data_IF_911788730280
#
_entry.id   IF_911788730280
#
_cell.length_a   1.000
_cell.length_b   1.000
_cell.length_c   1.000
_cell.angle_alpha   90.00
_cell.angle_beta   90.00
_cell.angle_gamma   90.00
#
_symmetry.space_group_name_H-M   'P 1'
#
loop_
_entity.id
_entity.type
_entity.pdbx_description
1 polymer ?
#
# COMPACT_ATOMS: atom_id res chain seq x y z
N UNK A 1 -11.98 -10.59 -25.87
CA UNK A 1 -11.73 -10.31 -27.34
C UNK A 1 -13.66 -9.21 -28.07
N UNK A 2 -14.13 -9.48 -27.81
CA UNK A 2 -15.26 -8.65 -28.23
C UNK A 2 -14.94 -7.05 -28.07
N UNK A 3 -14.27 -6.40 -27.06
CA UNK A 3 -14.46 -5.28 -27.45
C UNK A 3 -12.89 -4.51 -27.14
N UNK A 4 -12.41 -5.54 -29.17
CA UNK A 4 -11.45 -5.06 -29.67
C UNK A 4 -12.02 -4.20 -30.58
N UNK A 5 -11.44 -2.85 -31.01
CA UNK A 5 -12.01 -1.89 -32.01
C UNK A 5 -11.24 -2.67 -33.23
N UNK A 6 -11.43 -2.23 -34.62
CA UNK A 6 -10.92 -2.78 -36.20
C UNK A 6 -9.40 -2.30 -36.02
N UNK A 7 -9.04 -1.08 -35.14
CA UNK A 7 -7.71 -0.24 -34.88
C UNK A 7 -6.66 -1.44 -34.24
N UNK A 8 -7.28 -2.48 -33.93
CA UNK A 8 -6.58 -2.95 -32.77
C UNK A 8 -6.66 -2.40 -31.18
N UNK A 9 -7.07 -1.60 -30.75
CA UNK A 9 -7.17 -0.97 -29.78
C UNK A 9 -8.61 -1.54 -28.62
N UNK A 10 -8.65 -1.13 -27.75
CA UNK A 10 -9.70 -1.96 -26.90
C UNK A 10 -10.21 -0.34 -26.03
N UNK A 11 -11.64 -1.00 -26.15
CA UNK A 11 -11.96 0.32 -25.27
C UNK A 11 -13.47 0.60 -25.93
N UNK A 12 -14.19 1.90 -25.29
CA UNK A 12 -15.28 2.56 -25.80
C UNK A 12 -15.23 3.79 -27.03
N UNK A 13 -15.83 3.62 -27.73
CA UNK A 13 -15.71 4.12 -29.22
C UNK A 13 -16.42 5.38 -28.97
N UNK A 14 -17.53 5.95 -27.87
CA UNK A 14 -18.21 6.66 -27.82
C UNK A 14 -17.26 8.01 -27.34
N UNK A 15 -16.39 7.39 -26.00
CA UNK A 15 -16.02 8.40 -25.27
C UNK A 15 -14.48 8.78 -25.82
N UNK A 16 -13.83 8.38 -26.61
CA UNK A 16 -12.53 8.72 -27.47
C UNK A 16 -12.14 8.88 -28.78
N UNK A 17 -13.44 8.37 -29.46
CA UNK A 17 -13.48 8.16 -30.77
C UNK A 17 -12.47 7.18 -31.59
N UNK A 18 -12.40 6.96 -32.63
CA UNK A 18 -12.07 5.60 -33.30
C UNK A 18 -10.53 5.47 -33.34
N UNK A 19 -9.75 6.61 -33.43
CA UNK A 19 -8.02 7.25 -33.22
C UNK A 19 -7.61 8.02 -32.31
N UNK A 20 -7.81 8.29 -31.37
CA UNK A 20 -7.90 9.00 -30.31
C UNK A 20 -6.83 8.20 -30.04
N UNK A 21 -5.07 9.23 -29.80
CA UNK A 21 -4.37 8.64 -29.06
C UNK A 21 -4.34 8.62 -27.49
N UNK A 22 -5.26 9.33 -26.91
CA UNK A 22 -5.94 9.06 -25.51
C UNK A 22 -6.25 7.88 -25.36
N UNK A 23 -7.11 7.28 -26.30
CA UNK A 23 -7.59 5.55 -25.91
C UNK A 23 -6.21 4.96 -25.77
N UNK A 24 -5.15 5.27 -26.41
CA UNK A 24 -4.54 4.51 -26.34
C UNK A 24 -3.48 4.20 -24.70
N UNK A 25 -3.51 5.70 -24.02
CA UNK A 25 -2.92 5.64 -22.67
C UNK A 25 -3.97 5.16 -22.23
N UNK A 26 -5.21 5.21 -21.80
CA UNK A 26 -6.18 4.58 -20.60
C UNK A 26 -6.60 3.68 -20.40
N UNK A 27 -6.55 2.95 -21.25
CA UNK A 27 -6.97 1.79 -21.87
C UNK A 27 -5.88 0.68 -22.00
N UNK A 28 -4.90 1.21 -22.70
CA UNK A 28 -3.83 0.14 -22.89
C UNK A 28 -3.24 -0.39 -22.04
N UNK A 29 -2.45 0.23 -20.88
CA UNK A 29 -2.24 -0.55 -19.97
C UNK A 29 -2.61 -1.17 -19.40
N UNK A 30 -3.46 -1.60 -18.93
CA UNK A 30 -4.21 -2.54 -18.08
C UNK A 30 -4.98 -4.25 -18.69
N UNK A 31 -5.09 -3.10 -19.91
CA UNK A 31 -5.33 -4.40 -20.99
C UNK A 31 -3.88 -5.02 -21.54
N UNK A 32 -2.71 -4.43 -21.53
CA UNK A 32 -1.69 -5.19 -21.85
C UNK A 32 -0.77 -5.78 -20.88
N UNK A 33 -0.97 -5.18 -19.57
CA UNK A 33 -0.85 -6.25 -18.87
C UNK A 33 -1.94 -7.75 -17.97
N UNK A 34 -2.84 -7.47 -18.30
CA UNK A 34 -4.02 -8.04 -18.01
C UNK A 34 -3.44 -9.50 -19.19
N UNK A 35 -3.36 -8.98 -20.64
CA UNK A 35 -3.78 -10.04 -21.52
C UNK A 35 -1.96 -11.06 -21.61
N UNK A 36 -0.92 -10.17 -21.51
CA UNK A 36 0.28 -10.65 -20.78
C UNK A 36 0.24 -11.48 -20.03
N UNK A 37 -0.07 -11.36 -18.99
CA UNK A 37 -0.07 -11.85 -17.74
C UNK A 37 -0.75 -13.31 -17.73
N UNK A 38 -2.38 -13.15 -18.57
CA UNK A 38 -3.05 -14.39 -19.05
C UNK A 38 -2.56 -15.06 -19.62
N UNK A 39 -1.64 -14.83 -20.66
CA UNK A 39 -0.53 -15.46 -21.38
C UNK A 39 0.37 -16.80 -20.91
N UNK A 40 1.13 -15.42 -19.70
CA UNK A 40 2.13 -15.84 -18.95
C UNK A 40 1.43 -17.43 -17.96
N UNK A 41 0.33 -17.47 -17.71
CA UNK A 41 -0.13 -17.87 -16.85
C UNK A 41 -0.70 -19.40 -17.72
N UNK A 42 -1.64 -19.05 -18.86
CA UNK A 42 -2.24 -20.48 -19.86
C UNK A 42 -1.88 -20.77 -20.62
N UNK A 43 -0.78 -20.15 -21.81
CA UNK A 43 0.27 -20.32 -22.59
C UNK A 43 -0.79 -19.66 -23.82
N UNK A 44 -1.57 -19.26 -23.37
CA UNK A 44 -2.81 -18.54 -24.87
C UNK A 44 -2.38 -17.63 -25.62
N UNK A 45 -1.70 -18.33 -26.85
CA UNK A 45 -0.87 -17.17 -27.77
C UNK A 45 -1.81 -16.08 -27.75
N UNK A 46 -3.37 -16.47 -28.47
CA UNK A 46 -4.19 -15.24 -28.17
C UNK A 46 -4.29 -14.12 -27.54
N UNK A 47 -4.24 -14.38 -26.44
CA UNK A 47 -3.62 -13.21 -25.87
C UNK A 47 -2.25 -12.40 -25.74
N UNK A 48 -1.32 -13.10 -26.00
CA UNK A 48 -0.05 -12.18 -26.24
C UNK A 48 -0.23 -11.77 -27.84
N UNK A 49 -0.81 -12.32 -28.81
CA UNK A 49 -0.72 -11.72 -29.82
C UNK A 49 -1.71 -10.39 -29.46
N UNK A 50 -3.39 -10.41 -29.20
CA UNK A 50 -3.74 -9.10 -28.73
C UNK A 50 -3.22 -8.20 -28.42
N UNK A 51 -2.04 -8.09 -27.56
CA UNK A 51 -1.27 -7.62 -26.58
C UNK A 51 -0.26 -7.11 -27.49
N UNK A 52 0.30 -7.64 -27.97
CA UNK A 52 1.47 -6.97 -29.53
C UNK A 52 0.65 -6.03 -30.33
N UNK A 53 -0.36 -6.76 -30.78
CA UNK A 53 -1.17 -5.38 -32.05
C UNK A 53 -1.66 -4.53 -31.34
N UNK A 54 -2.07 -4.23 -30.11
CA UNK A 54 -2.34 -3.22 -29.22
C UNK A 54 -1.14 -1.96 -29.27
N UNK A 55 0.08 -3.17 -28.95
CA UNK A 55 1.25 -2.44 -28.25
C UNK A 55 1.92 -1.74 -29.99
N UNK A 56 1.93 -2.63 -30.63
CA UNK A 56 2.58 -1.83 -31.67
C UNK A 56 1.59 -1.09 -32.59
N UNK A 57 0.11 -0.96 -32.39
CA UNK A 57 -0.85 0.32 -33.27
C UNK A 57 0.02 1.44 -32.19
N UNK A 58 -0.10 1.37 -30.80
CA UNK A 58 0.16 2.79 -29.99
C UNK A 58 1.90 2.88 -30.53
N UNK A 59 2.91 2.38 -30.83
CA UNK A 59 3.64 2.66 -31.13
C UNK A 59 3.98 3.11 -32.83
N UNK A 60 3.53 2.59 -33.45
CA UNK A 60 2.82 3.04 -34.85
C UNK A 60 2.32 4.23 -35.16
N UNK A 61 1.93 4.94 -34.06
CA UNK A 61 1.53 6.24 -34.22
C UNK A 61 2.30 7.47 -33.86
N UNK A 62 3.58 6.80 -33.90
CA UNK A 62 5.15 7.31 -33.69
C UNK A 62 5.31 8.47 -32.70
N UNK A 63 5.92 9.60 -33.36
CA UNK A 63 5.74 10.71 -32.54
C UNK A 63 4.29 11.34 -31.63
N UNK A 64 3.29 11.19 -32.27
CA UNK A 64 2.10 11.49 -32.24
C UNK A 64 1.74 11.09 -30.44
N UNK A 65 2.02 9.32 -30.70
CA UNK A 65 1.80 8.98 -29.04
C UNK A 65 2.55 9.70 -28.01
N UNK A 66 4.14 9.60 -28.55
CA UNK A 66 4.55 10.16 -27.44
C UNK A 66 4.62 12.22 -27.51
N UNK A 67 4.36 12.62 -28.55
CA UNK A 67 4.01 13.59 -27.86
C UNK A 67 2.51 14.48 -27.24
N UNK A 68 1.90 13.36 -27.24
CA UNK A 68 0.60 13.53 -26.22
C UNK A 68 1.60 13.25 -24.53
N UNK A 69 2.12 12.66 -24.69
CA UNK A 69 2.40 12.33 -23.01
C UNK A 69 3.35 13.77 -22.89
N UNK A 70 4.02 14.56 -23.76
CA UNK A 70 5.21 15.47 -23.68
C UNK A 70 3.98 17.04 -23.53
N UNK A 71 2.60 17.05 -23.93
CA UNK A 71 2.03 18.06 -24.20
C UNK A 71 1.14 18.18 -23.22
N UNK A 72 0.89 16.72 -22.00
CA UNK A 72 -0.05 16.91 -21.11
C UNK A 72 0.42 17.26 -19.81
N UNK A 73 1.95 17.60 -19.93
CA UNK A 73 2.86 17.91 -18.74
C UNK A 73 3.24 16.78 -17.45
N UNK A 74 3.83 17.38 -16.57
CA UNK A 74 3.98 16.31 -15.38
C UNK A 74 2.91 15.57 -14.89
N UNK A 75 1.68 16.40 -14.71
CA UNK A 75 0.62 15.79 -14.11
C UNK A 75 -0.41 14.93 -14.81
N UNK A 76 -0.07 14.58 -16.17
CA UNK A 76 -0.54 13.58 -17.03
C UNK A 76 0.86 12.54 -17.20
N UNK A 77 1.50 12.24 -16.87
CA UNK A 77 2.60 11.48 -16.71
C UNK A 77 1.55 9.97 -16.86
N UNK A 78 0.27 9.65 -16.75
CA UNK A 78 -0.30 8.91 -17.16
C UNK A 78 0.09 7.98 -18.79
N UNK A 79 0.93 8.19 -18.86
CA UNK A 79 1.25 8.00 -19.74
C UNK A 79 1.72 6.20 -20.13
N UNK A 80 1.01 5.77 -18.98
CA UNK A 80 1.12 4.56 -18.95
C UNK A 80 1.53 2.72 -19.43
N UNK A 81 1.83 3.08 -20.87
CA UNK A 81 1.63 2.21 -21.44
C UNK A 81 2.99 1.01 -20.81
N UNK A 82 4.22 2.05 -19.79
CA UNK A 82 5.61 1.78 -19.53
C UNK A 82 5.21 0.18 -18.93
N UNK A 83 4.30 0.00 -18.31
CA UNK A 83 4.36 -1.22 -17.44
C UNK A 83 3.86 -2.01 -18.26
N UNK A 84 2.69 -1.85 -19.43
CA UNK A 84 2.52 -2.65 -20.62
C UNK A 84 3.30 -3.04 -21.19
N UNK A 85 4.46 -2.21 -21.45
CA UNK A 85 5.84 -2.29 -22.76
C UNK A 85 6.31 -3.07 -21.97
N UNK A 86 6.76 -3.43 -20.29
CA UNK A 86 8.02 -3.79 -19.71
C UNK A 86 7.55 -5.57 -19.50
N UNK A 87 6.27 -5.82 -19.75
CA UNK A 87 5.59 -7.21 -19.83
C UNK A 87 5.65 -7.53 -20.83
N UNK A 88 5.61 -7.04 -22.09
CA UNK A 88 5.18 -7.33 -23.16
C UNK A 88 6.77 -7.45 -23.57
N UNK A 89 7.54 -6.89 -23.16
CA UNK A 89 9.32 -7.41 -23.18
C UNK A 89 9.74 -8.35 -22.58
N UNK A 90 8.87 -8.23 -21.64
CA UNK A 90 9.64 -9.49 -20.44
C UNK A 90 9.55 -11.03 -21.12
N UNK A 91 7.94 -10.80 -21.96
CA UNK A 91 7.72 -12.22 -22.91
C UNK A 91 8.10 -12.20 -23.86
N UNK A 92 8.44 -11.28 -24.68
CA UNK A 92 8.68 -11.65 -26.68
C UNK A 92 10.25 -11.28 -26.31
N UNK A 93 10.91 -10.28 -25.43
CA UNK A 93 12.39 -10.07 -25.61
C UNK A 93 12.52 -8.94 -26.80
N UNK A 94 11.11 -8.49 -27.27
CA UNK A 94 11.49 -7.64 -28.65
C UNK A 94 11.72 -6.35 -28.05
N UNK A 95 13.00 -5.62 -28.07
CA UNK A 95 13.47 -4.81 -27.56
C UNK A 95 12.36 -3.56 -28.22
N UNK A 96 11.91 -3.51 -29.32
CA UNK A 96 11.23 -2.17 -29.58
C UNK A 96 10.51 -2.17 -28.16
N UNK A 97 9.78 -3.19 -27.74
CA UNK A 97 8.84 -2.69 -26.64
C UNK A 97 9.71 -1.92 -25.25
N UNK A 98 11.27 -2.21 -25.08
CA UNK A 98 12.21 -2.01 -24.02
C UNK A 98 12.36 -0.43 -24.54
N UNK A 99 12.74 0.04 -25.58
CA UNK A 99 12.98 1.18 -26.54
C UNK A 99 11.96 2.48 -26.12
N UNK A 100 10.43 1.59 -25.99
CA UNK A 100 9.04 2.47 -25.57
C UNK A 100 9.18 3.29 -24.27
N UNK A 101 9.80 1.78 -23.17
CA UNK A 101 9.59 2.26 -21.95
C UNK A 101 10.56 3.24 -21.74
N UNK A 102 11.95 3.23 -22.47
CA UNK A 102 12.98 4.09 -22.33
C UNK A 102 12.68 5.61 -22.81
N UNK A 103 12.01 5.67 -24.46
CA UNK A 103 11.61 6.73 -24.78
C UNK A 103 10.48 7.30 -23.90
N UNK A 104 9.60 6.90 -22.96
CA UNK A 104 8.72 7.62 -22.10
C UNK A 104 9.44 7.82 -21.15
N UNK A 105 10.25 7.25 -20.49
CA UNK A 105 11.10 7.44 -19.17
C UNK A 105 12.23 9.45 -19.50
N UNK A 106 12.01 9.46 -21.02
CA UNK A 106 12.73 10.82 -21.35
C UNK A 106 11.63 11.63 -21.45
N UNK A 107 10.54 11.58 -21.54
CA UNK A 107 9.67 12.18 -21.79
C UNK A 107 8.93 12.94 -19.77
N UNK A 108 9.18 11.81 -19.00
CA UNK A 108 8.68 12.01 -17.78
C UNK A 108 9.85 12.59 -17.17
N UNK A 109 10.33 13.94 -17.56
CA UNK A 109 11.01 14.89 -16.80
C UNK A 109 11.11 15.94 -15.82
N UNK A 110 9.60 15.70 -15.79
CA UNK A 110 8.93 16.55 -14.99
C UNK A 110 8.92 16.65 -13.40
N UNK A 111 8.40 17.62 -12.67
CA UNK A 111 8.41 18.13 -11.67
C UNK A 111 7.07 16.86 -11.46
N UNK A 112 6.75 16.07 -10.41
CA UNK A 112 6.01 15.58 -9.42
C UNK A 112 4.80 15.98 -9.34
N UNK A 113 4.85 17.92 -9.17
CA UNK A 113 3.69 18.35 -8.58
C UNK A 113 2.47 18.60 -9.87
N UNK A 114 1.42 18.52 -9.25
CA UNK A 114 0.64 18.31 -10.02
C UNK A 114 0.30 16.66 -10.43
N UNK A 115 1.02 16.08 -10.32
CA UNK A 115 0.76 14.69 -10.75
C UNK A 115 -0.63 13.70 -10.10
N UNK A 116 -1.21 13.07 -10.74
CA UNK A 116 -2.41 12.21 -10.75
C UNK A 116 -1.35 11.00 -10.07
N UNK A 117 -1.71 10.60 -8.71
CA UNK A 117 -0.53 10.08 -8.33
C UNK A 117 -0.46 8.30 -8.63
N UNK A 118 -2.08 7.87 -9.17
CA UNK A 118 -1.95 6.37 -9.64
C UNK A 118 -1.50 6.22 -11.16
N UNK A 119 -1.79 7.06 -11.94
CA UNK A 119 -1.09 7.24 -13.04
C UNK A 119 0.67 7.77 -13.03
N UNK A 120 0.49 8.54 -12.52
CA UNK A 120 2.47 9.09 -11.90
C UNK A 120 3.23 7.37 -11.38
N UNK A 121 2.68 6.83 -10.77
CA UNK A 121 3.33 5.81 -9.86
C UNK A 121 3.42 4.48 -10.54
N UNK A 122 2.09 4.16 -11.55
CA UNK A 122 2.02 3.17 -12.46
C UNK A 122 3.15 3.49 -13.81
N UNK A 123 3.14 4.74 -14.04
CA UNK A 123 4.19 4.77 -15.27
C UNK A 123 6.10 4.72 -14.56
N UNK A 124 5.99 5.07 -13.46
CA UNK A 124 7.58 4.81 -12.35
C UNK A 124 7.51 3.08 -12.07
N UNK A 125 6.69 2.24 -11.62
CA UNK A 125 6.59 0.84 -11.55
C UNK A 125 7.13 0.49 -13.04
N UNK A 126 6.66 1.04 -14.18
CA UNK A 126 7.01 0.04 -14.81
C UNK A 126 8.57 0.25 -15.57
N UNK A 127 8.93 1.77 -15.45
CA UNK A 127 10.46 1.68 -15.41
C UNK A 127 11.29 0.56 -14.76
N UNK A 128 10.47 0.44 -13.01
CA UNK A 128 11.12 -0.26 -12.46
C UNK A 128 11.25 -1.93 -13.03
N UNK A 129 9.80 -2.53 -13.29
CA UNK A 129 10.05 -4.20 -14.06
C UNK A 129 10.63 -4.05 -15.24
N UNK A 130 10.76 -3.11 -16.10
CA UNK A 130 11.86 -3.10 -17.31
C UNK A 130 13.13 -3.01 -16.93
N UNK A 131 13.60 -2.07 -15.68
CA UNK A 131 14.87 -2.35 -15.19
C UNK A 131 15.18 -3.90 -14.53
N UNK A 132 14.55 -4.74 -14.10
CA UNK A 132 14.20 -5.94 -13.38
C UNK A 132 14.81 -7.17 -14.68
N UNK A 133 13.59 -6.72 -15.65
CA UNK A 133 13.25 -7.40 -16.49
C UNK A 133 14.47 -7.72 -18.02
N UNK A 134 15.35 -6.10 -18.20
CA UNK A 134 16.40 -5.88 -18.89
C UNK A 134 18.38 -6.26 -18.38
N UNK A 135 17.87 -5.39 -17.16
CA UNK A 135 19.39 -5.00 -16.71
C UNK A 135 19.37 -3.60 -16.52
N UNK A 136 18.66 -2.50 -17.23
CA UNK A 136 18.78 -1.01 -17.46
C UNK A 136 18.38 -0.39 -16.28
N UNK A 137 19.53 -0.65 -15.09
CA UNK A 137 19.54 0.32 -14.35
C UNK A 137 18.96 1.64 -14.00
N UNK A 138 19.45 2.39 -15.27
CA UNK A 138 18.88 3.60 -15.35
C UNK A 138 17.55 4.06 -15.70
N UNK A 139 16.54 3.08 -15.77
CA UNK A 139 15.34 2.96 -15.92
C UNK A 139 14.65 2.71 -14.64
N UNK A 140 15.73 2.34 -13.56
CA UNK A 140 14.97 2.27 -12.15
C UNK A 140 15.85 3.11 -11.21
N UNK A 141 16.84 4.15 -12.00
CA UNK A 141 16.98 5.30 -11.23
C UNK A 141 16.70 6.51 -11.14
N UNK A 142 15.63 6.58 -12.22
CA UNK A 142 14.70 7.39 -12.77
C UNK A 142 13.40 7.44 -11.57
N UNK A 143 12.97 6.36 -11.34
CA UNK A 143 11.74 5.93 -10.61
C UNK A 143 12.30 6.08 -9.53
N UNK A 144 13.37 5.72 -8.85
CA UNK A 144 14.15 5.99 -7.73
C UNK A 144 14.40 7.37 -7.16
N UNK A 145 14.68 8.43 -7.95
CA UNK A 145 14.47 9.88 -8.06
C UNK A 145 13.56 10.55 -7.61
N UNK A 146 12.42 10.09 -8.50
CA UNK A 146 11.03 10.40 -8.41
C UNK A 146 10.18 9.95 -6.83
N UNK A 147 10.93 8.27 -6.93
CA UNK A 147 9.93 8.52 -5.52
C UNK A 147 10.87 9.00 -4.20
N UNK A 148 11.88 9.48 -4.31
CA UNK A 148 12.85 10.41 -3.22
C UNK A 148 12.20 11.71 -3.66
N UNK A 149 11.75 12.26 -4.27
CA UNK A 149 11.03 13.66 -4.10
C UNK A 149 10.06 13.74 -3.71
N UNK A 150 8.87 12.65 -3.59
CA UNK A 150 7.76 12.08 -2.90
C UNK A 150 8.43 12.41 -1.57
N UNK A 151 9.06 11.77 -1.65
CA UNK A 151 9.67 11.62 0.20
C UNK A 151 10.33 13.05 0.81
N UNK A 152 11.01 13.44 0.43
CA UNK A 152 11.70 14.95 0.67
C UNK A 152 10.76 16.14 0.31
N UNK A 153 9.70 16.08 -0.02
CA UNK A 153 8.84 17.43 -0.34
C UNK A 153 7.82 16.40 0.48
N UNK A 154 7.58 15.69 1.77
CA UNK A 154 6.61 15.25 2.41
C UNK A 154 5.51 14.83 1.98
N UNK A 155 5.10 14.46 0.69
CA UNK A 155 4.11 14.24 0.06
C UNK A 155 2.81 12.94 0.55
N UNK A 156 4.05 11.98 1.49
CA UNK A 156 3.38 11.31 2.24
C UNK A 156 2.45 11.45 3.41
N UNK A 157 1.39 11.20 3.48
CA UNK A 157 0.93 11.60 4.94
C UNK A 157 1.34 10.21 5.96
N UNK A 158 0.84 10.74 7.51
CA UNK A 158 1.38 10.33 8.42
C UNK A 158 0.56 8.67 8.80
N UNK A 159 0.66 8.03 7.93
CA UNK A 159 -0.71 6.91 7.80
C UNK A 159 0.53 5.99 6.64
N UNK A 160 1.14 6.23 5.70
CA UNK A 160 2.11 6.10 4.51
C UNK A 160 1.05 6.27 3.62
N UNK A 161 -0.23 6.93 3.14
CA UNK A 161 -1.20 7.62 2.17
C UNK A 161 -0.26 8.34 1.45
N UNK A 162 -0.82 8.62 -0.03
CA UNK A 162 0.04 9.74 -0.68
C UNK A 162 -1.51 10.32 -1.29
N UNK A 163 -1.44 11.02 -1.81
CA UNK A 163 -3.10 12.30 -2.07
C UNK A 163 -3.43 11.39 -3.53
N UNK A 164 -4.75 11.29 -4.01
CA UNK A 164 -4.90 11.70 -5.38
C UNK A 164 -4.55 11.88 -6.30
N UNK A 165 -3.94 13.34 -5.79
CA UNK A 165 -3.19 13.94 -6.78
C UNK A 165 -1.87 14.38 -5.81
N UNK A 166 -0.89 14.67 -6.30
CA UNK A 166 0.41 15.50 -5.85
C UNK A 166 0.41 17.19 -6.09
N UNK A 167 1.08 17.41 -4.93
CA UNK A 167 1.28 17.17 -3.60
C UNK A 167 0.36 16.87 -2.56
N UNK A 168 -0.67 17.63 -2.77
CA UNK A 168 -1.90 17.01 -1.86
C UNK A 168 -3.14 17.48 -2.43
N UNK A 169 -4.44 16.43 -2.62
CA UNK A 169 -5.79 17.09 -2.85
C UNK A 169 -6.33 16.49 -1.53
N UNK A 170 -7.44 16.85 -1.27
CA UNK A 170 -8.68 16.88 -0.17
C UNK A 170 -8.72 15.20 0.09
N UNK A 171 -8.28 14.54 -0.99
CA UNK A 171 -8.93 12.90 -0.87
C UNK A 171 -7.49 12.20 -1.85
N UNK A 172 -7.66 10.99 -0.94
CA UNK A 172 -6.87 9.89 -1.32
C UNK A 172 -7.23 8.64 -2.26
N UNK A 173 -6.41 7.87 -2.65
CA UNK A 173 -7.43 6.84 -3.93
C UNK A 173 -7.00 5.36 -3.49
N UNK A 174 -7.66 4.70 -3.51
CA UNK A 174 -7.17 2.70 -3.09
C UNK A 174 -5.90 2.66 -4.04
N UNK A 175 -5.95 2.91 -5.26
CA UNK A 175 -5.00 2.64 -6.39
C UNK A 175 -3.98 3.19 -6.14
N UNK A 176 -4.40 4.37 -5.91
CA UNK A 176 -2.53 5.27 -5.56
C UNK A 176 -1.55 4.86 -4.26
N UNK A 177 -2.39 4.39 -3.17
CA UNK A 177 -1.39 3.36 -1.99
C UNK A 177 -1.17 2.70 -2.72
N UNK A 178 -2.31 1.97 -3.22
CA UNK A 178 -1.55 0.52 -3.67
C UNK A 178 -0.10 0.68 -4.49
N UNK A 179 0.02 1.43 -5.56
CA UNK A 179 1.07 1.92 -6.39
C UNK A 179 1.82 2.25 -5.94
N UNK A 180 1.83 2.73 -4.24
CA UNK A 180 2.94 3.63 -3.58
C UNK A 180 3.83 2.39 -3.01
N UNK A 181 2.73 1.35 -2.55
CA UNK A 181 2.84 0.16 -1.83
C UNK A 181 4.06 -0.36 -2.96
N UNK A 182 3.40 -0.84 -3.94
CA UNK A 182 4.29 -1.63 -4.92
C UNK A 182 5.33 -1.07 -5.32
N UNK A 183 5.99 0.22 -5.62
CA UNK A 183 6.60 1.06 -6.07
C UNK A 183 7.67 0.85 -5.12
N UNK A 184 7.61 0.60 -3.56
CA UNK A 184 8.83 0.54 -2.65
C UNK A 184 8.52 -1.20 -2.59
N UNK A 185 7.91 -1.92 -2.78
CA UNK A 185 8.20 -3.18 -3.02
C UNK A 185 9.67 -3.48 -3.91
N UNK A 186 9.09 -3.11 -5.01
CA UNK A 186 10.23 -2.89 -6.46
C UNK A 186 11.48 -1.96 -6.10
N UNK A 187 11.42 -1.17 -5.47
CA UNK A 187 13.10 -0.79 -5.22
C UNK A 187 13.25 -1.68 -3.39
N UNK A 188 12.53 -1.93 -2.71
CA UNK A 188 13.28 -2.36 -1.75
C UNK A 188 13.81 -4.01 -2.64
N UNK A 189 13.55 -4.13 -3.74
CA UNK A 189 14.17 -5.76 -4.24
C UNK A 189 15.14 -5.18 -5.15
N UNK A 190 15.44 -4.01 -5.84
CA UNK A 190 16.17 -3.79 -7.00
C UNK A 190 17.30 -3.44 -5.98
N UNK A 191 17.08 -2.55 -4.98
CA UNK A 191 18.31 -1.90 -4.10
C UNK A 191 18.59 -2.70 -3.06
N UNK A 192 18.07 -3.56 -2.59
CA UNK A 192 18.15 -4.47 -0.94
C UNK A 192 17.65 -3.67 0.03
N UNK A 193 16.58 -2.49 -0.15
CA UNK A 193 16.54 -1.27 0.83
C UNK A 193 15.46 -1.74 1.72
N UNK A 194 15.91 -2.23 3.00
CA UNK A 194 15.00 -2.70 3.67
C UNK A 194 14.07 -1.25 4.33
N UNK A 195 14.38 -0.34 4.07
CA UNK A 195 13.60 1.13 4.59
C UNK A 195 12.60 1.46 3.46
N UNK A 196 12.82 0.94 2.23
CA UNK A 196 11.90 0.33 1.17
C UNK A 196 10.31 -0.16 1.92
N UNK A 197 10.91 -1.42 2.28
CA UNK A 197 9.89 -2.34 2.70
C UNK A 197 9.33 -2.32 3.93
N UNK A 198 10.18 -1.06 4.69
CA UNK A 198 9.35 -0.53 6.13
C UNK A 198 8.42 -0.01 5.55
N UNK A 199 8.55 1.03 4.67
CA UNK A 199 7.47 2.42 4.59
C UNK A 199 6.04 1.54 3.73
N UNK A 200 6.46 0.26 2.72
CA UNK A 200 5.68 -0.45 1.98
C UNK A 200 4.93 -0.78 3.14
N UNK A 201 5.27 -1.43 4.23
CA UNK A 201 4.74 -1.96 5.21
C UNK A 201 3.69 -0.92 6.07
N UNK A 202 4.19 0.41 6.09
CA UNK A 202 3.42 1.22 6.94
C UNK A 202 2.61 1.62 6.35
N UNK A 203 2.12 1.87 5.12
CA UNK A 203 1.28 2.15 4.04
C UNK A 203 0.42 0.83 3.95
N UNK A 204 0.64 -0.17 3.54
CA UNK A 204 -0.42 -1.03 4.03
C UNK A 204 -0.56 -1.55 5.26
N UNK A 205 -0.76 -1.63 5.75
CA UNK A 205 -0.55 -1.52 7.41
C UNK A 205 -2.48 -0.08 7.57
N UNK A 206 -1.96 0.98 7.73
CA UNK A 206 -1.95 2.21 7.92
C UNK A 206 -3.13 2.93 7.03
N UNK A 207 -2.91 2.66 5.64
CA UNK A 207 -3.53 3.10 4.50
C UNK A 207 -4.35 2.18 3.63
N UNK A 208 -3.53 1.12 3.28
CA UNK A 208 -4.19 -0.04 2.20
C UNK A 208 -5.34 -0.61 2.76
N UNK A 209 -4.99 -1.01 4.12
CA UNK A 209 -6.51 -1.96 5.30
C UNK A 209 -6.85 -0.60 5.55
N UNK A 210 -6.83 0.53 5.85
CA UNK A 210 -7.49 1.28 6.47
C UNK A 210 -9.04 2.09 5.11
N UNK A 211 -7.88 1.57 4.36
CA UNK A 211 -8.91 1.99 2.64
C UNK A 211 -10.35 0.61 2.30
N UNK A 212 -9.89 -0.34 2.45
CA UNK A 212 -11.07 -1.15 2.17
C UNK A 212 -11.88 -1.03 2.98
N UNK A 213 -13.24 -1.25 2.21
CA UNK A 213 -14.36 -1.67 2.44
C UNK A 213 -14.79 -3.13 3.15
N UNK A 214 -15.89 -2.94 3.73
CA UNK A 214 -16.37 -4.57 4.14
C UNK A 214 -16.66 -5.44 2.66
N UNK A 215 -17.26 -4.92 1.66
CA UNK A 215 -17.15 -5.69 0.44
C UNK A 215 -16.19 -6.39 0.20
N UNK A 216 -14.68 -5.96 0.78
CA UNK A 216 -13.93 -6.27 0.17
C UNK A 216 -12.87 -5.34 -1.04
N UNK A 217 -13.71 -4.37 -0.98
CA UNK A 217 -13.37 -3.38 -2.04
C UNK A 217 -12.78 -2.30 -2.11
N UNK A 218 -12.16 -0.95 -2.40
CA UNK A 218 -11.34 0.14 -2.13
C UNK A 218 -11.90 0.80 -2.69
N UNK A 219 -11.62 2.34 -2.32
CA UNK A 219 -12.00 3.31 -2.88
C UNK A 219 -11.16 4.48 -2.62
N UNK A 220 -12.07 6.11 -2.24
CA UNK A 220 -11.74 6.99 -1.84
C UNK A 220 -11.97 7.36 -0.08
N UNK A 221 -11.38 7.85 0.35
CA UNK A 221 -11.53 8.87 1.51
C UNK A 221 -11.15 10.24 1.56
N UNK A 222 -11.92 11.21 1.78
CA UNK A 222 -11.30 12.82 2.18
C UNK A 222 -10.50 12.71 3.51
N UNK A 223 -9.19 13.61 3.69
CA UNK A 223 -8.85 13.86 4.35
C UNK A 223 -8.35 15.37 4.76
N UNK A 224 -7.84 15.61 5.87
CA UNK A 224 -7.59 16.67 6.56
C UNK A 224 -5.89 16.65 7.30
N UNK A 225 -5.32 18.03 7.40
CA UNK A 225 -4.49 18.02 8.14
C UNK A 225 -3.60 17.01 9.04
N UNK A 226 -4.55 16.60 9.93
CA UNK A 226 -4.45 15.68 11.52
C UNK A 226 -5.16 14.32 10.99
N UNK A 227 -6.00 14.09 10.01
CA UNK A 227 -6.38 12.81 9.96
C UNK A 227 -7.67 12.49 8.76
N UNK A 228 -8.51 11.45 9.15
CA UNK A 228 -9.27 11.16 7.83
C UNK A 228 -10.68 11.73 7.78
N UNK A 229 -11.43 12.74 7.49
CA UNK A 229 -13.26 12.91 6.91
C UNK A 229 -13.34 11.92 6.23
N UNK A 230 -14.45 11.37 6.62
CA UNK A 230 -15.56 10.54 6.20
C UNK A 230 -15.89 10.42 4.57
N UNK A 231 -15.34 11.09 4.08
CA UNK A 231 -15.95 10.60 2.38
C UNK A 231 -15.48 9.43 2.17
N UNK A 232 -16.20 9.13 1.57
CA UNK A 232 -16.52 7.62 1.10
C UNK A 232 -17.14 6.67 0.22
N UNK A 233 -16.41 6.62 -1.12
CA UNK A 233 -17.03 6.74 -2.40
C UNK A 233 -16.01 5.05 -2.95
N UNK A 234 -16.63 4.33 -2.94
CA UNK A 234 -15.73 2.37 -3.21
C UNK A 234 -15.84 2.65 -4.82
N UNK A 235 -14.31 2.51 -5.45
CA UNK A 235 -14.62 2.24 -6.91
C UNK A 235 -13.80 1.54 -7.25
N UNK A 236 -14.38 0.39 -7.97
CA UNK A 236 -14.16 -0.82 -8.27
C UNK A 236 -13.29 -1.55 -9.68
N UNK A 237 -13.68 -0.22 -10.09
CA UNK A 237 -12.53 -0.03 -11.51
C UNK A 237 -11.34 0.14 -11.56
N UNK A 238 -10.46 0.96 -10.67
CA UNK A 238 -9.40 1.34 -10.56
C UNK A 238 -9.11 0.80 -9.58
N UNK A 239 -9.68 1.54 -8.24
CA UNK A 239 -8.75 0.70 -6.68
C UNK A 239 -8.83 -0.48 -6.28
N UNK A 240 -10.01 -0.81 -6.53
CA UNK A 240 -10.27 -2.56 -5.96
C UNK A 240 -9.32 -3.53 -6.84
N UNK A 241 -9.49 -3.31 -8.15
CA UNK A 241 -8.54 -4.02 -9.03
C UNK A 241 -6.97 -3.66 -8.63
N UNK A 242 -6.63 -2.39 -8.42
CA UNK A 242 -5.37 -1.87 -8.51
C UNK A 242 -4.44 -2.67 -7.12
N UNK A 243 -5.70 -2.49 -5.61
CA UNK A 243 -5.48 -2.94 -4.37
C UNK A 243 -4.82 -5.06 -4.91
N UNK A 244 -6.29 -5.61 -5.82
CA UNK A 244 -6.21 -6.75 -5.48
C UNK A 244 -4.21 -7.35 -5.70
N UNK A 245 -4.09 -6.25 -7.09
CA UNK A 245 -2.55 -6.44 -7.65
C UNK A 245 -1.91 -6.08 -7.09
N UNK A 246 -1.97 -5.89 -5.71
CA UNK A 246 -0.97 -5.00 -4.79
C UNK A 246 -0.71 -6.44 -3.94
N UNK A 247 -2.10 -6.92 -3.47
CA UNK A 247 -2.05 -8.12 -2.73
C UNK A 247 -0.95 -9.22 -3.07
N UNK A 248 -1.05 -9.61 -4.46
CA UNK A 248 -0.18 -10.64 -5.56
C UNK A 248 1.19 -9.79 -4.91
N UNK A 249 1.89 -8.71 -5.74
CA UNK A 249 2.83 -8.28 -5.31
C UNK A 249 3.23 -8.13 -4.05
N UNK A 250 2.26 -8.05 -2.77
CA UNK A 250 3.42 -8.06 -1.21
C UNK A 250 3.50 -9.49 -1.24
N UNK A 251 2.56 -10.62 -1.50
CA UNK A 251 2.72 -11.75 -1.46
C UNK A 251 4.17 -12.42 -2.16
N UNK A 252 4.54 -11.86 -3.61
CA UNK A 252 5.28 -12.18 -4.68
C UNK A 252 6.67 -11.82 -3.95
N UNK A 253 6.30 -10.65 -2.89
CA UNK A 253 7.93 -10.06 -2.30
C UNK A 253 7.50 -10.18 -0.90
N UNK A 254 7.29 -10.77 -0.22
CA UNK A 254 7.16 -11.05 1.19
C UNK A 254 8.78 -12.50 1.52
N UNK A 255 8.92 -13.02 0.48
CA UNK A 255 9.64 -14.12 0.58
C UNK A 255 10.62 -14.08 -1.19
N UNK A 256 11.65 -13.87 -0.69
CA UNK A 256 12.63 -13.51 -2.55
C UNK A 256 13.81 -14.19 -2.30
N UNK A 257 14.50 -14.22 -3.68
CA UNK A 257 15.74 -15.07 -4.00
C UNK A 257 16.50 -13.52 -4.91
N UNK A 258 17.70 -12.91 -4.37
CA UNK A 258 17.90 -12.36 -5.05
C UNK A 258 19.90 -12.74 -5.66
N UNK A 259 20.47 -13.12 -6.37
CA UNK A 259 21.65 -13.38 -6.79
C UNK A 259 22.19 -14.47 -5.92
N UNK A 260 20.96 -15.71 -6.01
CA UNK A 260 21.75 -16.72 -5.00
C UNK A 260 20.85 -16.80 -3.40
N UNK A 261 20.58 -15.03 -2.77
CA UNK A 261 20.70 -15.00 -1.35
C UNK A 261 18.78 -14.86 -1.24
N UNK A 262 18.62 -15.74 -0.11
CA UNK A 262 17.37 -16.00 0.40
C UNK A 262 16.84 -14.58 1.46
N UNK A 263 15.63 -14.11 1.33
CA UNK A 263 15.37 -13.03 2.27
C UNK A 263 13.61 -13.00 2.42
N UNK A 264 13.83 -13.23 3.51
CA UNK A 264 12.30 -12.50 4.26
C UNK A 264 11.64 -11.45 4.63
N UNK A 265 11.31 -10.21 4.03
CA UNK A 265 11.03 -9.01 3.87
C UNK A 265 9.87 -8.90 4.65
N UNK A 266 8.52 -9.55 4.75
CA UNK A 266 7.67 -9.64 5.51
C UNK A 266 7.63 -10.68 6.51
N UNK A 267 7.06 -10.88 7.85
CA UNK A 267 6.38 -11.41 8.36
C UNK A 267 4.90 -11.91 8.58
N UNK A 268 4.40 -12.16 7.13
CA UNK A 268 3.08 -12.55 6.76
C UNK A 268 3.03 -13.81 6.88
N UNK A 269 1.95 -14.15 7.71
CA UNK A 269 1.92 -15.93 7.07
C UNK A 269 1.76 -16.47 6.06
N UNK A 270 2.09 -17.41 5.42
CA UNK A 270 2.15 -18.44 4.02
C UNK A 270 2.97 -19.20 3.77
N UNK A 271 3.04 -19.92 3.00
CA UNK A 271 4.00 -20.82 2.21
C UNK A 271 4.11 -20.18 0.74
N UNK A 272 5.83 -19.66 0.57
CA UNK A 272 6.48 -19.17 -0.12
C UNK A 272 7.39 -20.02 -1.40
N UNK A 273 7.19 -20.39 -2.04
CA UNK A 273 7.69 -21.22 -3.04
C UNK A 273 8.26 -20.27 -4.41
N UNK A 274 9.97 -21.02 -3.77
CA UNK A 274 10.91 -19.79 -4.60
C UNK A 274 11.51 -20.55 -5.73
N UNK A 275 12.15 -19.98 -6.75
CA UNK A 275 13.66 -20.70 -7.49
C UNK A 275 14.43 -21.96 -6.86
N UNK A 276 14.15 -22.80 -7.48
CA UNK A 276 15.23 -24.31 -7.22
C UNK A 276 14.81 -25.05 -5.80
N UNK A 277 13.30 -25.33 -6.24
CA UNK A 277 12.21 -25.87 -5.34
C UNK A 277 12.77 -25.29 -3.69
N UNK A 278 12.55 -24.41 -3.19
CA UNK A 278 12.61 -23.82 -1.73
C UNK A 278 11.54 -23.24 -1.48
N UNK A 279 11.17 -23.81 -0.34
CA UNK A 279 10.17 -23.38 0.23
C UNK A 279 10.53 -22.17 1.52
N UNK A 280 9.73 -21.77 1.87
CA UNK A 280 9.44 -21.03 3.04
C UNK A 280 8.20 -20.73 3.48
N UNK A 281 7.90 -21.19 4.93
CA UNK A 281 6.86 -20.89 5.49
C UNK A 281 7.00 -20.34 6.76
N UNK A 282 5.61 -19.09 6.57
CA UNK A 282 5.95 -18.36 8.11
C UNK A 282 4.47 -18.63 8.50
N UNK A 283 4.57 -18.90 9.94
CA UNK A 283 3.95 -18.98 11.27
C UNK A 283 3.95 -17.68 12.18
N UNK A 284 3.03 -16.81 12.20
CA UNK A 284 3.20 -15.86 13.18
C UNK A 284 2.45 -15.14 13.25
N UNK A 285 2.48 -14.50 14.96
CA UNK A 285 1.51 -13.47 15.50
C UNK A 285 1.20 -12.41 15.35
N UNK A 286 2.06 -11.70 14.53
CA UNK A 286 2.29 -10.45 13.33
C UNK A 286 1.05 -10.05 13.07
N UNK A 287 0.61 -8.95 13.02
CA UNK A 287 1.33 -8.16 13.57
C UNK A 287 0.83 -7.57 14.97
N UNK A 288 0.81 -8.39 15.92
CA UNK A 288 0.15 -7.98 17.07
C UNK A 288 0.97 -8.48 18.21
N UNK A 289 1.93 -9.68 17.66
CA UNK A 289 3.26 -10.53 18.70
C UNK A 289 4.33 -10.40 17.88
N UNK A 290 5.38 -10.33 18.57
CA UNK A 290 6.42 -10.24 17.84
C UNK A 290 6.76 -11.96 17.35
N UNK A 291 6.05 -13.19 18.01
CA UNK A 291 6.06 -14.08 17.80
C UNK A 291 6.18 -15.01 16.42
N UNK A 292 7.70 -15.25 15.51
CA UNK A 292 7.72 -15.45 14.47
C UNK A 292 8.18 -16.92 14.14
N UNK A 293 7.56 -18.03 13.36
CA UNK A 293 8.39 -19.59 12.89
C UNK A 293 8.64 -19.31 11.81
N UNK A 294 9.84 -19.20 11.40
CA UNK A 294 9.82 -19.27 9.55
C UNK A 294 10.62 -20.84 9.76
N UNK A 295 9.89 -21.55 8.34
CA UNK A 295 10.54 -22.96 8.34
C UNK A 295 11.00 -23.25 7.01
N UNK A 296 12.55 -23.46 6.97
CA UNK A 296 12.86 -23.08 5.33
C UNK A 296 13.52 -24.70 4.97
N UNK A 297 12.71 -25.30 3.52
CA UNK A 297 13.04 -26.37 3.12
C UNK A 297 13.34 -26.37 1.38
N UNK A 298 13.87 -27.14 0.97
CA UNK A 298 15.00 -27.32 0.16
C UNK A 298 16.54 -26.81 -0.34
N UNK A 299 16.57 -26.58 1.38
CA UNK A 299 18.03 -25.87 1.01
C UNK A 299 18.53 -25.49 2.93
N UNK A 300 20.11 -25.82 2.41
CA UNK A 300 20.44 -25.12 4.23
C UNK A 300 20.88 -23.57 3.94
N UNK A 301 20.96 -22.78 3.01
CA UNK A 301 21.26 -21.90 2.68
C UNK A 301 20.55 -20.61 3.75
N UNK A 302 21.34 -19.90 4.09
CA UNK A 302 20.73 -18.89 5.17
C UNK A 302 19.79 -17.84 4.57
N UNK A 303 18.68 -17.55 5.53
CA UNK A 303 17.55 -16.43 4.52
C UNK A 303 17.93 -15.53 5.48
N UNK A 304 18.08 -14.20 4.95
CA UNK A 304 18.14 -12.85 5.62
C UNK A 304 17.12 -12.49 6.37
N UNK A 305 16.22 -12.37 7.36
CA UNK A 305 15.22 -11.75 7.53
C UNK A 305 14.53 -10.47 8.34
N UNK A 306 14.12 -9.37 7.80
CA UNK A 306 14.03 -8.35 7.92
C UNK A 306 13.30 -8.00 9.07
N UNK A 307 14.10 -7.73 10.29
CA UNK A 307 13.01 -7.37 11.38
C UNK A 307 12.60 -6.17 11.78
N UNK A 308 11.56 -6.22 11.31
CA UNK A 308 10.87 -4.53 12.16
C UNK A 308 11.38 -3.61 13.59
N UNK A 309 12.05 -2.45 12.95
CA UNK A 309 12.69 -1.65 14.24
C UNK A 309 12.03 -1.38 15.49
N UNK A 310 10.25 -1.63 15.33
CA UNK A 310 9.82 -1.61 16.62
C UNK A 310 9.36 -3.03 17.40
N UNK A 311 9.99 -3.83 17.17
CA UNK A 311 10.24 -5.40 17.88
C UNK A 311 11.68 -5.31 18.52
N UNK A 312 11.56 -5.44 19.88
CA UNK A 312 12.48 -5.32 20.70
C UNK A 312 13.36 -6.17 21.32
N UNK A 313 14.47 -6.70 21.70
CA UNK A 313 14.85 -7.16 22.12
C UNK A 313 14.70 -8.78 21.96
N UNK A 314 15.62 -9.12 20.45
CA UNK A 314 14.97 -10.22 19.67
C UNK A 314 16.06 -10.47 19.42
N UNK A 315 15.30 -12.31 19.77
CA UNK A 315 15.79 -13.25 19.79
C UNK A 315 16.00 -14.14 18.83
N UNK A 316 16.51 -14.64 18.13
CA UNK A 316 16.58 -15.95 16.64
C UNK A 316 16.93 -16.97 17.16
N UNK A 317 16.65 -18.42 17.16
CA UNK A 317 17.02 -19.48 17.40
C UNK A 317 16.47 -20.71 16.31
N UNK A 318 17.37 -20.95 15.54
CA UNK A 318 17.87 -22.21 14.72
C UNK A 318 17.91 -23.60 14.99
N UNK A 319 17.04 -24.36 14.69
CA UNK A 319 16.84 -25.77 14.37
C UNK A 319 16.66 -26.74 13.15
N UNK A 320 18.06 -27.35 13.06
CA UNK A 320 18.26 -28.06 11.58
C UNK A 320 17.00 -29.07 11.80
N UNK A 321 16.68 -29.25 10.51
CA UNK A 321 15.68 -30.25 10.08
C UNK A 321 16.25 -31.06 8.77
N UNK A 322 15.91 -32.28 8.57
CA UNK A 322 16.04 -33.32 7.28
C UNK A 322 16.68 -32.44 6.15
N UNK A 323 15.61 -31.51 5.92
CA UNK A 323 15.61 -30.74 4.45
C UNK A 323 15.86 -29.22 4.41
N UNK A 324 16.43 -28.95 5.56
CA UNK A 324 16.14 -27.71 5.83
C UNK A 324 16.21 -27.05 7.15
N UNK A 325 15.78 -26.42 7.86
CA UNK A 325 15.52 -25.63 9.12
C UNK A 325 14.30 -25.13 9.91
N UNK A 326 14.48 -24.61 10.95
CA UNK A 326 13.20 -23.38 11.33
C UNK A 326 14.05 -22.38 11.97
N UNK A 327 13.67 -21.03 11.87
CA UNK A 327 13.87 -20.08 12.53
C UNK A 327 12.86 -19.55 13.57
N UNK A 328 13.04 -19.69 15.02
CA UNK A 328 12.30 -19.01 15.91
C UNK A 328 12.21 -17.80 16.20
N UNK A 329 11.84 -17.01 16.37
CA UNK A 329 11.78 -15.36 16.18
C UNK A 329 10.83 -14.99 17.53
N UNK A 330 11.66 -14.09 18.51
CA UNK A 330 10.93 -13.60 19.41
C UNK A 330 11.33 -12.48 20.16
N UNK A 331 10.48 -11.68 20.68
CA UNK A 331 10.81 -10.18 20.75
C UNK A 331 9.58 -9.22 21.58
N UNK A 332 10.08 -8.33 22.04
CA UNK A 332 8.85 -7.45 22.85
C UNK A 332 8.05 -6.38 21.34
N UNK A 333 6.93 -6.26 21.67
CA UNK A 333 6.05 -5.03 21.40
C UNK A 333 5.14 -4.38 22.09
N UNK A 334 5.15 -3.35 21.86
CA UNK A 334 4.27 -2.17 22.76
C UNK A 334 3.77 -1.22 21.96
N UNK A 335 3.23 -0.53 22.81
CA UNK A 335 2.45 1.02 22.27
C UNK A 335 4.42 2.14 21.93
N UNK A 336 3.95 3.02 21.47
CA UNK A 336 5.09 3.53 20.74
C UNK A 336 4.12 5.08 20.31
N UNK A 337 5.20 5.78 20.32
CA UNK A 337 4.57 7.35 19.63
C UNK A 337 5.86 7.59 18.39
N UNK A 338 5.58 7.97 17.38
CA UNK A 338 6.44 8.64 15.89
C UNK A 338 6.10 9.84 15.87
N UNK A 339 7.55 10.72 15.46
CA UNK A 339 6.98 11.74 14.62
C UNK A 339 6.82 12.39 13.86
N UNK A 340 5.88 13.41 13.53
CA UNK A 340 5.54 13.56 12.75
C UNK A 340 5.74 15.02 12.18
N UNK A 341 5.28 15.87 11.05
CA UNK A 341 5.78 17.20 10.81
C UNK A 341 4.78 17.96 11.73
N UNK A 342 3.27 17.40 12.04
CA UNK A 342 2.52 18.74 12.71
C UNK A 342 2.06 17.62 13.75
N UNK A 343 3.06 17.08 14.47
CA UNK A 343 2.83 16.21 15.90
C UNK A 343 3.32 14.84 15.91
N UNK A 344 2.71 13.99 16.51
CA UNK A 344 2.80 12.31 16.93
C UNK A 344 1.68 11.67 16.34
N UNK A 345 2.16 10.32 16.04
CA UNK A 345 1.27 9.28 15.72
C UNK A 345 1.22 8.38 16.82
N UNK A 346 0.27 7.10 17.20
CA UNK A 346 0.32 6.45 18.32
C UNK A 346 -0.01 5.22 17.82
N UNK A 347 1.36 4.43 17.69
CA UNK A 347 1.45 3.07 17.17
C UNK A 347 1.68 1.95 18.21
N UNK A 348 1.34 0.92 17.77
CA UNK A 348 1.59 -0.74 18.39
C UNK A 348 2.02 -1.55 17.00
N UNK A 349 3.02 -1.99 17.36
CA UNK A 349 3.90 -2.29 16.25
C UNK A 349 4.11 -1.90 14.71
N UNK A 350 3.27 -2.14 13.77
CA UNK A 350 3.22 -1.61 12.20
C UNK A 350 1.95 -0.72 12.22
N UNK A 351 1.32 -1.23 13.25
CA UNK A 351 -0.05 -0.48 13.16
C UNK A 351 -0.44 1.20 14.14
N UNK A 352 -0.65 2.18 13.29
CA UNK A 352 -1.21 3.28 13.99
C UNK A 352 -2.48 2.56 14.84
N UNK A 353 -2.63 3.51 15.95
CA UNK A 353 -3.89 3.50 16.81
C UNK A 353 -4.77 4.52 16.96
N UNK A 354 -6.03 4.76 16.57
CA UNK A 354 -6.67 6.00 16.66
C UNK A 354 -8.02 5.98 17.66
N UNK A 355 -8.60 6.88 17.98
CA UNK A 355 -9.95 6.94 18.56
C UNK A 355 -10.42 6.22 17.95
N UNK A 356 -11.25 4.84 18.49
CA UNK A 356 -12.78 4.28 18.20
C UNK A 356 -13.80 5.17 17.88
N UNK A 357 -14.35 5.52 16.57
CA UNK A 357 -15.58 6.95 16.48
C UNK A 357 -16.44 5.86 16.29
N UNK A 358 -16.31 4.68 16.11
CA UNK A 358 -17.48 4.02 16.29
C UNK A 358 -18.53 3.75 17.39
N UNK A 359 -17.39 4.01 18.59
CA UNK A 359 -18.51 3.39 20.01
C UNK A 359 -19.55 4.41 20.15
N UNK A 360 -19.17 5.92 19.83
CA UNK A 360 -20.57 6.85 19.83
C UNK A 360 -21.63 6.61 18.98
N UNK A 361 -21.40 6.03 17.77
CA UNK A 361 -22.69 5.97 16.88
C UNK A 361 -23.36 4.51 17.15
N UNK A 362 -22.75 3.53 17.48
CA UNK A 362 -23.56 2.38 18.17
C UNK A 362 -24.17 2.80 19.35
N UNK A 363 -23.91 3.56 20.19
CA UNK A 363 -24.91 4.67 21.21
C UNK A 363 -25.74 5.17 20.67
N UNK A 364 -26.00 5.42 19.01
CA UNK A 364 -26.89 6.47 18.25
C UNK A 364 -28.03 5.65 17.94
N UNK A 365 -28.48 4.70 19.05
CA UNK A 365 -29.73 4.20 18.80
C UNK A 365 -30.41 4.52 20.07
N UNK A 366 -29.54 5.77 20.54
CA UNK A 366 -29.59 6.78 21.83
C UNK A 366 -30.55 7.73 21.05
N UNK A 367 -31.69 8.38 21.93
CA UNK A 367 -32.72 9.67 21.11
C UNK A 367 -31.78 10.69 20.92
N UNK A 368 -32.09 11.75 19.98
CA UNK A 368 -31.48 13.07 19.47
C UNK A 368 -31.09 13.98 20.14
N UNK A 369 -31.24 13.57 21.65
CA UNK A 369 -30.88 14.19 22.84
C UNK A 369 -29.66 13.69 22.97
N UNK A 370 -29.11 12.31 23.13
CA UNK A 370 -27.85 11.87 23.89
C UNK A 370 -26.46 12.54 23.05
N UNK A 371 -26.07 13.42 24.40
CA UNK A 371 -24.64 14.05 24.47
C UNK A 371 -23.80 12.80 24.20
N UNK A 372 -23.25 12.80 23.19
CA UNK A 372 -21.92 13.00 22.47
C UNK A 372 -20.94 12.96 23.68
N UNK A 373 -19.95 12.78 23.95
CA UNK A 373 -19.05 13.36 25.37
C UNK A 373 -18.84 14.21 24.70
N UNK A 374 -18.86 15.34 25.89
CA UNK A 374 -18.76 16.46 25.84
C UNK A 374 -17.33 17.04 24.75
N UNK A 375 -16.14 16.13 24.37
CA UNK A 375 -14.93 16.30 24.22
C UNK A 375 -15.04 15.71 23.14
N UNK A 376 -16.51 15.32 22.45
CA UNK A 376 -16.33 14.65 21.05
C UNK A 376 -17.05 15.83 19.88
N UNK A 377 -16.48 16.81 19.75
CA UNK A 377 -17.10 17.98 18.42
C UNK A 377 -16.52 17.53 17.26
N UNK A 378 -18.16 17.22 16.90
CA UNK A 378 -17.98 16.72 15.76
C UNK A 378 -17.18 18.01 14.28
N UNK A 379 -17.38 19.13 14.34
CA UNK A 379 -17.28 20.60 13.84
C UNK A 379 -15.67 20.48 13.26
N UNK A 380 -14.48 20.04 14.20
CA UNK A 380 -13.30 20.36 13.33
C UNK A 380 -12.30 19.50 13.98
N UNK A 381 -12.33 18.36 13.73
CA UNK A 381 -11.79 16.91 14.34
C UNK A 381 -10.30 16.70 14.08
N UNK A 382 -10.14 16.56 12.60
CA UNK A 382 -9.01 16.30 12.35
C UNK A 382 -7.86 17.32 12.23
N UNK A 383 -8.53 18.58 12.20
CA UNK A 383 -7.69 19.93 12.30
C UNK A 383 -7.53 20.67 13.55
N UNK A 384 -8.39 19.75 14.30
CA UNK A 384 -8.45 20.31 16.06
C UNK A 384 -6.96 19.85 16.53
N UNK A 385 -6.42 20.65 17.54
CA UNK A 385 -5.34 20.10 18.58
C UNK A 385 -6.04 19.50 19.75
N UNK A 386 -5.84 17.91 19.56
CA UNK A 386 -5.68 16.76 20.61
C UNK A 386 -4.07 16.60 21.09
N UNK A 387 -4.36 16.49 22.62
CA UNK A 387 -3.21 16.12 23.01
C UNK A 387 -3.29 15.11 23.76
N UNK A 388 -2.30 13.50 23.46
CA UNK A 388 -2.80 12.41 23.95
C UNK A 388 -1.72 12.84 25.13
N UNK A 389 -2.20 12.34 26.44
CA UNK A 389 -1.42 12.64 28.05
C UNK A 389 -1.11 10.98 28.24
N UNK A 390 0.15 10.70 27.91
CA UNK A 390 0.69 9.71 27.97
C UNK A 390 2.01 9.69 29.19
N UNK A 391 2.24 8.41 29.70
CA UNK A 391 2.99 7.69 30.53
C UNK A 391 4.38 8.01 30.15
N UNK A 392 5.50 8.54 30.89
CA UNK A 392 6.87 8.16 30.37
C UNK A 392 6.98 6.48 29.72
N UNK A 393 7.49 6.47 28.56
CA UNK A 393 8.21 5.15 28.29
C UNK A 393 9.08 4.53 29.00
N UNK A 394 8.93 3.43 28.32
CA UNK A 394 9.69 2.20 29.32
C UNK A 394 11.14 2.18 28.83
N UNK A 395 11.89 1.07 29.62
CA UNK A 395 13.42 0.78 28.56
C UNK A 395 13.73 0.71 27.33
N UNK A 396 12.45 0.09 26.70
CA UNK A 396 12.31 -0.50 25.67
C UNK A 396 11.30 0.85 24.53
N UNK A 397 11.53 1.44 24.99
CA UNK A 397 10.68 3.24 24.48
C UNK A 397 9.05 2.85 24.45
N UNK A 398 8.68 1.26 25.01
CA UNK A 398 7.05 1.44 25.12
C UNK A 398 6.78 2.36 26.64
N UNK A 399 5.29 2.76 25.95
CA UNK A 399 4.25 3.42 26.69
C UNK A 399 2.98 2.74 27.69
N UNK A 400 3.13 2.43 28.83
CA UNK A 400 2.40 1.66 29.82
C UNK A 400 1.15 1.75 29.60
N UNK A 401 0.12 1.77 28.47
CA UNK A 401 -1.40 1.42 28.27
C UNK A 401 -1.46 0.50 28.93
N UNK A 402 -2.74 0.71 29.47
CA UNK A 402 -4.03 -0.06 29.89
C UNK A 402 -5.01 -0.88 28.40
N UNK A 403 -4.72 -2.26 28.45
CA UNK A 403 -5.41 -2.97 27.20
C UNK A 403 -6.73 -3.57 28.20
N UNK A 404 -8.01 -2.83 26.90
CA UNK A 404 -9.04 -4.22 27.42
C UNK A 404 -9.48 -4.34 26.63
N UNK A 405 -9.83 -5.50 26.58
CA UNK A 405 -10.65 -6.37 25.68
C UNK A 405 -11.49 -5.63 25.22
N UNK A 406 -12.13 -5.05 23.88
CA UNK A 406 -13.18 -4.37 23.53
C UNK A 406 -14.57 -5.50 23.76
N UNK A 407 -15.22 -5.23 24.74
CA UNK A 407 -16.92 -5.67 24.58
C UNK A 407 -17.47 -5.89 23.60
N UNK A 408 -17.04 -4.78 22.37
CA UNK A 408 -17.68 -4.69 21.02
C UNK A 408 -17.77 -5.70 20.36
N UNK A 409 -16.19 -6.64 19.78
CA UNK A 409 -16.55 -7.20 19.38
C UNK A 409 -17.16 -8.64 19.33
N UNK A 410 -17.60 -8.64 20.89
CA UNK A 410 -18.29 -9.59 20.98
C UNK A 410 -19.52 -9.97 20.24
N UNK A 411 -20.33 -8.51 19.40
CA UNK A 411 -21.30 -8.89 19.04
C UNK A 411 -21.09 -9.40 17.75
N UNK A 412 -19.52 -9.79 17.20
CA UNK A 412 -19.46 -10.79 15.67
C UNK A 412 -18.58 -11.63 16.52
N UNK A 413 -18.79 -12.16 17.47
CA UNK A 413 -17.70 -13.35 18.12
C UNK A 413 -18.81 -14.59 17.43
N UNK A 414 -19.96 -14.96 16.47
CA UNK A 414 -20.30 -16.12 16.02
C UNK A 414 -19.55 -16.15 14.63
N UNK A 415 -18.28 -15.49 13.89
CA UNK A 415 -18.12 -16.15 13.13
C UNK A 415 -17.15 -15.70 12.18
N UNK A 416 -15.99 -15.86 11.74
CA UNK A 416 -15.41 -15.96 10.65
C UNK A 416 -14.18 -14.96 10.45
N UNK A 417 -14.21 -14.09 11.72
CA UNK A 417 -13.37 -12.43 11.55
C UNK A 417 -12.32 -12.71 13.06
N UNK A 418 -12.44 -14.37 13.29
CA UNK A 418 -11.32 -14.63 13.91
C UNK A 418 -9.65 -14.28 13.70
N UNK A 419 -9.61 -13.73 12.35
CA UNK A 419 -8.18 -13.43 11.98
C UNK A 419 -8.10 -12.25 12.38
N UNK A 420 -8.55 -11.87 13.31
CA UNK A 420 -7.82 -10.45 13.99
C UNK A 420 -8.00 -10.77 15.26
N UNK A 421 -7.84 -11.52 15.47
CA UNK A 421 -7.90 -11.82 17.32
C UNK A 421 -6.31 -11.31 18.18
N UNK A 422 -5.64 -10.25 17.00
CA UNK A 422 -4.58 -9.52 17.76
C UNK A 422 -4.61 -7.91 18.17
N UNK A 423 -5.98 -7.61 17.64
CA UNK A 423 -6.44 -6.43 18.21
C UNK A 423 -6.56 -5.88 19.39
N UNK A 424 -6.92 -6.93 19.97
CA UNK A 424 -6.59 -6.77 21.65
C UNK A 424 -5.78 -6.39 22.46
N UNK A 425 -4.59 -6.68 21.45
CA UNK A 425 -3.22 -6.15 22.22
C UNK A 425 -2.92 -4.68 21.88
N UNK A 426 -3.17 -4.41 20.87
CA UNK A 426 -2.99 -3.37 19.98
C UNK A 426 -4.03 -1.82 20.27
N UNK A 427 -4.96 -2.80 21.11
CA UNK A 427 -6.09 -1.26 21.37
C UNK A 427 -5.61 -1.16 22.96
N UNK A 428 -6.12 -0.05 23.39
CA UNK A 428 -5.75 0.72 24.74
C UNK A 428 -6.65 2.07 25.24
N UNK A 429 -6.50 2.32 26.22
CA UNK A 429 -7.26 3.39 26.91
C UNK A 429 -6.42 4.27 26.64
N UNK A 430 -6.49 5.53 26.44
CA UNK A 430 -5.77 7.07 26.34
C UNK A 430 -6.67 8.22 26.82
N UNK A 431 -6.44 8.64 27.48
CA UNK A 431 -6.52 10.25 27.87
C UNK A 431 -5.77 11.05 26.83
N UNK A 432 -7.55 11.68 26.32
CA UNK A 432 -6.80 12.76 25.58
C UNK A 432 -7.63 14.22 25.91
N UNK A 433 -6.75 15.66 26.27
CA UNK A 433 -7.10 16.72 26.04
C UNK A 433 -7.27 17.38 25.41
N UNK A 434 -8.86 17.95 25.19
CA UNK A 434 -9.36 18.62 24.10
C UNK A 434 -8.95 19.98 24.25
N UNK A 435 -8.83 20.81 23.28
CA UNK A 435 -8.93 22.73 22.68
C UNK A 435 -9.43 23.29 24.27
N UNK A 436 -10.61 22.58 24.40
CA UNK A 436 -11.18 23.38 25.67
C UNK A 436 -10.97 23.07 26.61
N UNK A 437 -9.92 22.04 26.75
CA UNK A 437 -9.43 21.55 28.24
C UNK A 437 -9.83 20.60 29.30
N UNK A 438 -10.84 20.03 28.10
CA UNK A 438 -11.51 18.87 28.83
C UNK A 438 -10.60 17.77 28.78
N UNK A 439 -10.34 16.52 29.76
CA UNK A 439 -9.83 15.32 29.29
C UNK A 439 -10.90 14.44 29.49
N UNK A 440 -10.54 13.43 28.46
CA UNK A 440 -11.17 12.19 28.13
C UNK A 440 -10.66 11.00 28.16
N UNK A 441 -10.83 9.90 28.93
CA UNK A 441 -10.59 8.49 28.35
C UNK A 441 -11.38 8.26 27.47
N UNK A 442 -10.68 8.02 26.33
CA UNK A 442 -10.48 7.60 24.67
C UNK A 442 -10.34 5.82 24.41
N UNK A 443 -10.81 4.91 23.92
CA UNK A 443 -10.97 3.51 23.35
C UNK A 443 -9.97 4.17 22.07
N UNK A 444 -8.34 4.04 21.82
CA UNK A 444 -8.30 3.73 20.35
C UNK A 444 -7.87 2.68 19.90
N UNK A 445 -7.91 2.10 19.05
CA UNK A 445 -8.11 0.76 18.49
C UNK A 445 -6.91 0.80 17.00
N UNK A 446 -6.49 0.19 16.11
CA UNK A 446 -5.59 0.05 15.30
C UNK A 446 -6.48 0.87 13.80
N UNK A 447 -6.19 2.08 13.31
CA UNK A 447 -6.47 2.38 12.00
C UNK A 447 -7.15 1.73 11.09
N UNK A 448 -6.77 0.13 10.58
CA UNK A 448 -6.61 -0.74 9.73
C UNK A 448 -8.06 -1.60 10.18
N UNK A 449 -8.04 -1.70 11.92
CA UNK A 449 -9.38 -1.77 11.60
C UNK A 449 -11.05 -1.36 11.39
N UNK A 450 -10.68 -0.28 12.01
CA UNK A 450 -11.63 1.29 11.89
C UNK A 450 -12.04 0.64 10.30
N UNK A 451 -13.76 0.06 10.19
CA UNK A 451 -14.57 -0.27 9.32
C UNK A 451 -14.79 1.33 8.37
N UNK A 452 -14.55 1.06 7.36
CA UNK A 452 -14.88 2.32 6.16
C UNK A 452 -16.43 2.47 6.05
N UNK A 453 -17.48 1.89 6.57
CA UNK A 453 -18.86 1.43 6.92
C UNK A 453 -19.01 2.59 7.00
N UNK A 454 -18.18 3.05 8.36
CA UNK A 454 -19.29 4.41 9.03
C UNK A 454 -19.01 5.70 8.52
N UNK A 455 -19.94 5.58 7.80
CA UNK A 455 -19.74 6.65 6.67
C UNK A 455 -19.47 8.26 7.21
N UNK A 456 -19.42 8.76 8.83
CA UNK A 456 -19.50 9.89 9.10
C UNK A 456 -18.90 10.38 10.17
N UNK A 457 -17.87 10.22 10.29
CA UNK A 457 -16.48 10.44 11.93
C UNK A 457 -15.47 10.20 10.73
N UNK A 458 -15.28 11.73 11.07
CA UNK A 458 -13.40 12.12 11.46
C UNK A 458 -12.11 11.39 12.03
N UNK A 459 -11.50 10.92 11.85
CA UNK A 459 -10.57 9.83 12.21
C UNK A 459 -9.26 11.00 12.75
N UNK A 460 -8.99 11.56 13.85
CA UNK A 460 -8.06 12.02 14.33
C UNK A 460 -6.73 11.03 13.82
N UNK A 461 -5.63 11.07 13.58
CA UNK A 461 -3.96 10.44 13.66
C UNK A 461 -2.99 11.21 14.07
N UNK A 462 -3.27 12.09 13.76
CA UNK A 462 -1.96 13.41 14.75
C UNK A 462 -2.97 14.55 15.83
N UNK A 463 -1.34 13.85 16.38
CA UNK A 463 -1.87 14.31 17.91
C UNK A 463 -0.44 14.98 18.46
N UNK A 464 -0.83 16.21 19.66
CA UNK A 464 -0.25 16.79 20.55
C UNK A 464 0.32 15.64 21.69
N UNK A 465 1.55 15.56 22.24
CA UNK A 465 1.80 14.94 23.62
C UNK A 465 2.06 16.13 24.76
N UNK A 466 1.27 15.73 25.81
CA UNK A 466 1.29 16.50 26.69
C UNK A 466 2.00 16.39 27.86
#
# INVERSE_FOLDING_TARGET
>A
MQCRRPSGLFGNVFEYGNNAPEAAKYVGNQFLCGLVNYYALTGDMRALNAAKEAADHSLNLGDVFFDTIRAEGAHKIDAWMSEGFAELYRETRDEKYLDAVRRIAKECVGTTDGAHAHGYLTTLRGFQRAAIYSGDMALADIAKAKRQDILDNGFVLANGDVSECLPRSHRNEGCAIADWVMLNLYHGYIYDDDEAYAIAEHALWNSLYFNQFVTGGFGHRSFAKRGYLTYIEEAWWCCTQTAGLCFAEIARHTATVKGGKLKLNFLIPGRYTLPGDVTVSVTTGYPTKAYTVVEVSGTKEEIDVRIPSFIKQVSIKRVETDFGYKLFIDGKMGHYTEAQEDGYVLKYGPMIIAPMIYNWRINTNLPENNTVPVGYVRESMPDSTYQLMLDQPDENGFIPLQHDPLPYWSVFEEGEYAGISGGEMASAHVNVRFANGTVTDMYFQPLCSATSNLSLSDVPVVFDIG
#
